data_IF_294971276110
#
_entry.id   IF_294971276110
#
_cell.length_a   1.000
_cell.length_b   1.000
_cell.length_c   1.000
_cell.angle_alpha   90.00
_cell.angle_beta   90.00
_cell.angle_gamma   90.00
#
_symmetry.space_group_name_H-M   'P 1'
#
loop_
_entity.id
_entity.type
_entity.pdbx_description
1 polymer ?
#
# COMPACT_ATOMS: atom_id res chain seq x y z
N UNK A 1 -1.48 39.13 7.79
CA UNK A 1 -1.30 37.88 8.35
C UNK A 1 -1.94 37.20 7.30
N UNK A 2 -1.88 35.81 6.97
CA UNK A 2 -2.51 34.94 5.98
C UNK A 2 -2.88 33.79 6.92
N UNK A 3 -4.21 33.58 6.53
CA UNK A 3 -4.64 32.62 7.54
C UNK A 3 -5.22 31.37 6.47
N UNK A 4 -4.40 30.11 6.49
CA UNK A 4 -4.60 28.87 5.97
C UNK A 4 -6.20 28.15 5.89
N UNK A 5 -6.81 28.49 6.98
CA UNK A 5 -8.06 28.16 7.78
C UNK A 5 -9.22 29.14 7.53
N UNK A 6 -10.50 28.12 6.72
CA UNK A 6 -11.85 28.42 7.08
C UNK A 6 -12.20 28.94 8.38
N UNK A 7 -12.88 30.07 8.40
CA UNK A 7 -13.84 30.24 9.73
C UNK A 7 -15.34 30.70 9.02
N UNK A 8 -15.68 30.11 10.21
CA UNK A 8 -17.36 29.74 10.09
C UNK A 8 -17.99 30.25 11.16
N UNK A 9 -19.33 31.29 10.82
CA UNK A 9 -19.75 32.17 11.65
C UNK A 9 -20.78 31.40 12.90
N UNK A 10 -20.16 32.24 14.25
CA UNK A 10 -20.68 31.16 15.23
C UNK A 10 -21.91 31.39 15.21
N UNK A 11 -23.21 30.75 15.15
CA UNK A 11 -24.33 30.79 15.16
C UNK A 11 -24.35 31.39 16.39
N UNK A 12 -25.26 32.06 17.01
CA UNK A 12 -25.17 32.61 18.40
C UNK A 12 -26.99 31.82 19.08
N UNK A 13 -26.32 31.65 19.81
CA UNK A 13 -27.37 30.87 21.17
C UNK A 13 -26.95 31.99 21.94
N UNK A 14 -28.06 32.69 22.97
CA UNK A 14 -27.60 33.51 23.90
C UNK A 14 -26.49 33.11 25.19
N UNK A 15 -26.55 31.63 25.11
CA UNK A 15 -25.84 30.55 25.99
C UNK A 15 -24.50 30.92 25.49
N UNK A 16 -24.28 30.40 24.20
CA UNK A 16 -22.70 30.84 23.49
C UNK A 16 -22.29 32.02 23.39
N UNK A 17 -23.08 32.77 23.05
CA UNK A 17 -22.34 34.20 23.42
C UNK A 17 -21.93 34.90 24.79
N UNK A 18 -22.82 34.10 25.90
CA UNK A 18 -21.92 34.43 26.99
C UNK A 18 -20.73 33.81 27.67
N UNK A 19 -20.26 32.56 26.83
CA UNK A 19 -19.71 31.86 27.31
C UNK A 19 -18.35 32.75 25.69
N UNK A 20 -18.40 32.55 25.01
CA UNK A 20 -17.75 33.29 24.47
C UNK A 20 -17.16 34.85 25.00
N UNK A 21 -18.11 35.71 25.84
CA UNK A 21 -18.16 37.01 26.22
C UNK A 21 -16.93 36.52 27.39
N UNK A 22 -17.51 35.75 28.01
CA UNK A 22 -16.27 35.30 29.51
C UNK A 22 -15.05 34.71 28.87
N UNK A 23 -14.94 34.47 27.66
CA UNK A 23 -13.53 33.68 27.49
C UNK A 23 -12.77 34.96 26.50
N UNK A 24 -13.48 35.70 26.15
CA UNK A 24 -12.42 37.62 25.70
C UNK A 24 -12.26 38.25 26.87
N UNK A 25 -12.93 38.30 28.04
CA UNK A 25 -12.65 38.67 28.92
C UNK A 25 -11.63 38.40 29.92
N UNK A 26 -11.68 37.11 30.03
CA UNK A 26 -10.15 36.17 30.79
C UNK A 26 -9.14 36.75 29.48
N UNK A 27 -8.29 37.10 29.78
CA UNK A 27 -7.05 37.62 29.36
C UNK A 27 -5.93 35.95 29.75
N UNK A 28 -6.78 34.94 29.72
CA UNK A 28 -6.33 33.78 30.30
C UNK A 28 -5.17 33.10 28.98
N UNK A 29 -4.35 32.81 28.84
CA UNK A 29 -3.52 31.54 27.93
C UNK A 29 -4.01 30.39 28.01
N UNK A 30 -4.25 29.78 26.94
CA UNK A 30 -5.11 28.62 26.54
C UNK A 30 -3.54 27.54 26.99
N UNK A 31 -4.00 26.70 28.18
CA UNK A 31 -2.76 25.79 28.62
C UNK A 31 -2.99 24.40 27.31
N UNK A 32 -2.35 24.56 26.27
CA UNK A 32 -1.77 23.53 25.64
C UNK A 32 -1.71 23.92 24.08
N UNK A 33 -0.39 24.69 23.70
CA UNK A 33 -0.25 25.21 22.97
C UNK A 33 0.64 24.03 21.58
N UNK A 34 -0.05 23.81 20.85
CA UNK A 34 0.18 23.66 19.39
C UNK A 34 0.47 24.66 18.69
N UNK A 35 1.54 25.70 18.82
CA UNK A 35 1.77 26.76 17.70
C UNK A 35 1.40 26.19 16.18
N UNK A 36 1.83 27.61 15.51
CA UNK A 36 1.55 29.08 16.24
C UNK A 36 0.19 30.12 15.12
N UNK A 37 0.33 30.92 17.12
CA UNK A 37 -0.65 32.34 16.41
C UNK A 37 -1.96 32.71 15.94
N UNK A 38 -3.26 31.36 15.75
CA UNK A 38 -4.31 31.69 15.43
C UNK A 38 -4.88 32.06 16.70
N UNK A 39 -5.94 33.14 16.43
CA UNK A 39 -7.29 33.12 17.85
C UNK A 39 -8.07 32.00 17.46
N UNK A 40 -8.30 31.19 18.12
CA UNK A 40 -9.72 30.38 17.73
C UNK A 40 -10.99 30.76 17.38
N UNK A 41 -11.22 32.14 18.17
CA UNK A 41 -12.37 32.97 17.77
C UNK A 41 -11.83 34.45 16.94
N UNK A 42 -12.25 35.14 15.72
CA UNK A 42 -11.97 36.14 15.22
C UNK A 42 -13.15 37.05 15.30
N UNK A 43 -13.24 38.38 15.51
CA UNK A 43 -14.21 39.48 14.93
C UNK A 43 -14.22 39.96 13.84
N UNK A 44 -15.54 40.34 12.83
CA UNK A 44 -15.27 40.56 11.67
C UNK A 44 -16.80 41.77 11.43
N UNK A 45 -16.58 42.98 11.43
CA UNK A 45 -17.75 43.70 11.06
C UNK A 45 -18.70 43.12 11.91
N UNK A 46 -18.47 43.21 13.63
CA UNK A 46 -19.45 42.86 14.60
C UNK A 46 -19.71 41.58 15.00
N UNK A 47 -19.56 40.79 14.17
CA UNK A 47 -19.52 39.16 13.68
C UNK A 47 -18.36 38.46 14.33
N UNK A 48 -18.49 37.25 14.76
CA UNK A 48 -17.76 35.85 15.80
C UNK A 48 -17.35 35.21 14.77
N UNK A 49 -15.67 34.89 14.47
CA UNK A 49 -16.06 33.69 13.67
C UNK A 49 -15.11 32.52 14.01
N UNK A 50 -15.21 30.85 13.88
CA UNK A 50 -14.48 30.18 15.05
C UNK A 50 -13.28 29.72 13.49
N UNK A 51 -12.85 29.43 14.10
CA UNK A 51 -11.73 28.57 13.44
C UNK A 51 -11.97 26.96 12.81
N UNK A 52 -12.42 26.57 11.92
CA UNK A 52 -13.17 25.42 11.30
C UNK A 52 -11.95 23.96 10.91
N UNK A 53 -11.73 24.95 9.75
CA UNK A 53 -11.14 24.00 8.58
C UNK A 53 -9.90 24.67 8.11
N UNK A 54 -8.64 23.83 7.99
CA UNK A 54 -7.50 23.75 7.41
C UNK A 54 -7.68 24.25 6.23
N UNK A 55 -7.19 24.97 5.74
CA UNK A 55 -7.66 24.76 3.99
C UNK A 55 -6.60 23.60 2.87
N UNK A 56 -5.56 23.87 3.71
CA UNK A 56 -4.61 22.52 3.45
C UNK A 56 -4.97 21.29 3.57
N UNK A 57 -5.45 20.67 4.66
CA UNK A 57 -5.89 19.81 4.72
C UNK A 57 -7.08 18.81 4.59
N UNK A 58 -7.93 20.46 3.84
CA UNK A 58 -8.93 20.28 2.99
C UNK A 58 -8.40 19.52 1.41
N UNK A 59 -7.42 20.15 0.70
CA UNK A 59 -7.01 20.10 -0.17
C UNK A 59 -6.06 18.60 -0.21
N UNK A 60 -5.50 18.39 0.71
CA UNK A 60 -4.63 16.95 0.91
C UNK A 60 -5.27 16.15 0.86
N UNK A 61 -6.68 15.56 1.93
CA UNK A 61 -7.04 14.67 1.88
C UNK A 61 -8.80 14.82 0.89
N UNK A 62 -8.65 15.67 -0.07
CA UNK A 62 -9.91 15.97 -0.90
C UNK A 62 -10.31 14.78 -1.46
N UNK A 63 -9.17 13.50 -2.02
CA UNK A 63 -9.25 12.43 -2.94
C UNK A 63 -10.09 11.20 -1.81
N UNK A 64 -9.52 11.64 -0.46
CA UNK A 64 -10.24 10.62 0.70
C UNK A 64 -11.88 10.92 0.93
N UNK A 65 -11.89 12.15 1.36
CA UNK A 65 -13.26 13.06 1.47
C UNK A 65 -14.29 12.90 0.66
N UNK A 66 -13.80 13.35 -1.11
CA UNK A 66 -14.77 13.05 -1.85
C UNK A 66 -14.24 12.07 -3.25
N UNK A 67 -13.77 10.82 -3.53
CA UNK A 67 -13.40 9.96 -4.10
C UNK A 67 -14.32 9.92 -5.52
N UNK A 68 -15.07 10.23 -5.62
CA UNK A 68 -16.04 10.42 -6.64
C UNK A 68 -15.75 11.40 -7.73
N UNK A 69 -15.83 12.52 -7.33
CA UNK A 69 -15.67 14.05 -7.92
C UNK A 69 -14.20 14.11 -7.67
N UNK A 70 -13.35 13.63 -6.86
CA UNK A 70 -11.68 13.98 -7.82
C UNK A 70 -11.28 12.55 -8.87
N UNK A 71 -11.75 11.74 -8.66
CA UNK A 71 -11.61 10.79 -10.09
C UNK A 71 -12.26 11.36 -11.11
N UNK A 72 -13.74 11.95 -11.10
CA UNK A 72 -14.10 12.88 -12.27
C UNK A 72 -13.38 13.60 -12.33
N UNK A 73 -12.68 14.76 -12.13
CA UNK A 73 -12.13 15.31 -12.27
C UNK A 73 -10.46 14.81 -12.82
N UNK A 74 -9.81 14.07 -12.36
CA UNK A 74 -8.84 13.04 -12.52
C UNK A 74 -9.21 12.87 -13.93
N UNK A 75 -10.20 11.79 -14.31
CA UNK A 75 -10.55 11.53 -15.26
C UNK A 75 -10.73 12.58 -16.59
N UNK A 76 -11.10 13.28 -16.39
CA UNK A 76 -11.56 14.42 -17.51
C UNK A 76 -9.95 14.88 -17.60
N UNK A 77 -9.24 15.47 -16.78
CA UNK A 77 -7.53 15.41 -16.87
C UNK A 77 -6.96 14.85 -17.85
N UNK A 78 -7.64 13.40 -17.40
CA UNK A 78 -6.65 12.31 -18.05
C UNK A 78 -6.85 12.23 -19.67
N UNK A 79 -8.43 12.26 -20.15
CA UNK A 79 -9.02 12.28 -20.99
C UNK A 79 -8.13 13.47 -22.49
N UNK A 80 -8.15 14.43 -21.74
CA UNK A 80 -7.53 15.69 -22.47
C UNK A 80 -6.22 15.72 -23.10
N UNK A 81 -5.17 14.70 -22.47
CA UNK A 81 -4.34 14.63 -22.75
C UNK A 81 -3.73 12.83 -23.73
N UNK A 82 -5.17 12.11 -23.48
CA UNK A 82 -5.07 10.59 -24.46
C UNK A 82 -4.46 9.86 -22.98
N UNK A 83 -4.20 10.31 -22.09
CA UNK A 83 -3.54 9.24 -21.03
C UNK A 83 -5.07 8.03 -20.75
N UNK A 84 -4.73 6.62 -21.40
CA UNK A 84 -5.96 5.81 -21.35
C UNK A 84 -5.03 4.96 -20.24
N UNK A 85 -3.89 4.82 -19.71
CA UNK A 85 -3.58 3.79 -18.88
C UNK A 85 -2.07 4.32 -17.49
N UNK A 86 -3.30 3.20 -16.08
CA UNK A 86 -1.96 3.51 -15.22
C UNK A 86 -0.83 2.52 -15.16
N UNK A 87 -0.34 1.70 -16.31
CA UNK A 87 0.86 0.79 -16.44
C UNK A 87 1.86 1.21 -15.57
N UNK A 88 2.23 1.86 -16.65
CA UNK A 88 3.29 2.95 -15.85
C UNK A 88 3.73 3.17 -14.42
N UNK A 89 2.31 3.23 -13.51
CA UNK A 89 2.75 3.27 -12.20
C UNK A 89 2.60 1.87 -10.93
N UNK A 90 3.25 0.98 -12.15
CA UNK A 90 3.33 -0.45 -11.12
C UNK A 90 4.69 -0.74 -11.30
N UNK A 91 5.04 -0.24 -12.33
CA UNK A 91 6.96 -0.24 -12.88
C UNK A 91 7.56 0.57 -12.22
N UNK A 92 6.65 1.52 -11.62
CA UNK A 92 7.56 2.51 -10.21
C UNK A 92 7.52 2.33 -9.03
N UNK A 93 7.27 0.72 -9.09
CA UNK A 93 6.67 0.30 -7.53
C UNK A 93 8.03 -0.10 -6.93
N UNK A 94 8.66 0.55 -5.80
CA UNK A 94 9.88 -0.10 -5.55
C UNK A 94 9.50 -1.02 -4.75
N UNK A 95 8.61 -1.61 -3.77
CA UNK A 95 7.97 -2.78 -3.22
C UNK A 95 7.46 -3.76 -4.14
N UNK A 96 7.24 -3.87 -5.19
CA UNK A 96 7.06 -4.76 -6.51
C UNK A 96 8.57 -5.18 -7.01
N UNK A 97 9.07 -4.00 -7.08
CA UNK A 97 10.82 -4.33 -7.62
C UNK A 97 11.74 -5.30 -6.66
N UNK A 98 11.29 -4.94 -5.30
CA UNK A 98 11.77 -5.61 -4.04
C UNK A 98 11.53 -7.28 -4.18
N UNK A 99 9.92 -6.92 -4.41
CA UNK A 99 9.42 -8.47 -4.42
C UNK A 99 9.90 -9.33 -5.64
N UNK A 100 10.15 -8.80 -7.01
CA UNK A 100 10.40 -9.33 -8.45
C UNK A 100 12.20 -10.20 -8.39
N UNK A 101 12.68 -8.79 -7.78
CA UNK A 101 13.88 -9.18 -8.44
C UNK A 101 14.90 -9.42 -7.04
N UNK A 102 14.42 -9.72 -5.98
CA UNK A 102 15.23 -9.89 -4.37
C UNK A 102 14.27 -10.81 -3.57
N UNK A 103 12.77 -10.40 -3.51
CA UNK A 103 12.34 -11.39 -2.50
C UNK A 103 11.98 -12.95 -3.50
N UNK A 104 11.85 -13.16 -4.48
CA UNK A 104 11.04 -14.10 -5.71
C UNK A 104 12.21 -14.79 -5.91
N UNK A 105 13.54 -14.39 -6.31
CA UNK A 105 14.28 -15.26 -6.51
C UNK A 105 15.07 -16.39 -5.89
N UNK A 106 14.90 -16.03 -4.60
CA UNK A 106 15.46 -16.58 -3.20
C UNK A 106 14.35 -18.07 -2.91
N UNK A 107 12.83 -17.76 -3.35
CA UNK A 107 12.16 -19.21 -3.46
C UNK A 107 11.76 -19.78 -4.17
N UNK A 108 12.23 -19.53 -5.47
CA UNK A 108 11.61 -20.00 -7.03
C UNK A 108 13.23 -21.14 -7.32
N UNK A 109 14.13 -20.46 -7.27
CA UNK A 109 16.08 -21.51 -7.33
C UNK A 109 16.28 -22.25 -7.14
N UNK A 110 15.78 -23.92 -7.67
CA UNK A 110 16.19 -25.22 -7.85
C UNK A 110 17.34 -25.22 -8.20
N UNK A 111 18.45 -24.90 -7.09
CA UNK A 111 19.86 -24.95 -7.76
C UNK A 111 20.67 -25.61 -6.42
N UNK A 112 20.80 -27.37 -5.93
CA UNK A 112 21.59 -27.60 -5.31
C UNK A 112 23.04 -27.38 -5.22
N UNK A 113 24.02 -26.55 -5.28
CA UNK A 113 25.55 -26.00 -5.18
C UNK A 113 25.93 -24.94 -4.33
N UNK A 114 26.99 -25.15 -4.33
CA UNK A 114 27.48 -24.15 -2.95
C UNK A 114 27.59 -22.98 -3.08
N UNK A 115 27.46 -22.22 -4.16
CA UNK A 115 27.80 -20.81 -4.67
C UNK A 115 26.56 -20.36 -5.26
N UNK A 116 25.62 -19.41 -4.76
CA UNK A 116 24.72 -18.48 -5.41
C UNK A 116 25.42 -17.58 -6.16
N UNK A 117 25.68 -17.16 -7.10
CA UNK A 117 25.37 -16.53 -8.49
C UNK A 117 24.47 -15.47 -8.13
N UNK A 118 24.97 -14.03 -7.77
CA UNK A 118 23.57 -13.14 -8.06
C UNK A 118 23.26 -12.87 -9.23
N UNK A 119 21.70 -13.34 -9.40
CA UNK A 119 21.57 -12.92 -10.86
C UNK A 119 21.55 -11.48 -11.69
N UNK A 120 21.29 -11.11 -12.55
CA UNK A 120 20.65 -9.75 -13.08
C UNK A 120 19.70 -9.89 -13.14
N UNK A 121 18.77 -8.52 -12.94
CA UNK A 121 17.54 -8.49 -13.63
C UNK A 121 16.60 -8.43 -15.08
N UNK A 122 17.89 -8.66 -15.62
CA UNK A 122 17.58 -9.72 -17.08
C UNK A 122 17.65 -10.81 -16.81
N UNK A 123 18.36 -11.71 -16.24
CA UNK A 123 17.99 -12.62 -15.81
C UNK A 123 17.07 -13.47 -15.11
N UNK A 124 16.70 -12.64 -14.06
CA UNK A 124 15.64 -13.00 -13.49
C UNK A 124 13.82 -12.55 -14.28
N UNK A 125 13.75 -11.63 -15.16
CA UNK A 125 13.11 -11.35 -16.08
C UNK A 125 13.11 -12.62 -17.47
N UNK A 126 14.26 -13.24 -17.76
CA UNK A 126 14.07 -14.28 -18.75
C UNK A 126 13.43 -15.71 -17.88
N UNK A 127 13.89 -15.69 -16.85
CA UNK A 127 13.32 -16.79 -15.74
C UNK A 127 11.96 -16.78 -15.66
N UNK A 128 11.51 -15.70 -15.43
CA UNK A 128 9.95 -15.22 -15.56
C UNK A 128 9.53 -15.43 -16.67
N UNK A 129 9.80 -15.01 -17.92
CA UNK A 129 9.33 -15.12 -18.90
C UNK A 129 9.16 -16.74 -19.71
N UNK A 130 10.28 -17.60 -19.32
CA UNK A 130 10.40 -19.05 -19.32
C UNK A 130 9.16 -19.79 -18.44
N UNK A 131 8.39 -19.05 -17.40
CA UNK A 131 7.44 -19.85 -16.80
C UNK A 131 6.10 -19.25 -16.92
N UNK A 132 6.09 -18.39 -17.53
CA UNK A 132 4.27 -17.17 -18.36
C UNK A 132 4.26 -17.73 -19.78
N UNK A 133 3.37 -17.99 -20.01
CA UNK A 133 2.56 -17.30 -21.39
C UNK A 133 2.16 -16.10 -21.27
N UNK A 134 2.66 -14.88 -22.16
CA UNK A 134 2.36 -13.62 -21.62
C UNK A 134 1.44 -13.43 -23.00
N UNK A 135 0.20 -12.55 -22.96
CA UNK A 135 -0.53 -12.54 -24.29
C UNK A 135 -0.05 -11.62 -25.44
N UNK A 136 -0.48 -11.79 -26.70
CA UNK A 136 0.11 -11.16 -27.79
C UNK A 136 0.21 -9.39 -27.64
N UNK A 137 -1.00 -9.31 -26.90
CA UNK A 137 -1.59 -7.84 -26.49
C UNK A 137 -0.67 -6.98 -26.17
N UNK A 138 0.42 -7.50 -25.19
CA UNK A 138 1.38 -6.75 -24.23
C UNK A 138 3.25 -6.63 -24.99
N UNK A 139 3.04 -7.91 -26.03
CA UNK A 139 4.41 -7.31 -26.82
C UNK A 139 3.61 -6.59 -28.03
N UNK A 140 2.53 -5.87 -28.29
CA UNK A 140 2.56 -5.01 -29.02
C UNK A 140 2.68 -3.81 -28.20
N UNK A 141 2.02 -3.96 -27.32
CA UNK A 141 2.01 -2.76 -26.09
C UNK A 141 3.65 -2.48 -25.66
N UNK A 142 4.73 -2.89 -25.40
CA UNK A 142 5.72 -3.06 -25.44
C UNK A 142 6.60 -2.46 -26.49
N UNK A 143 6.16 -2.58 -27.57
CA UNK A 143 6.96 -2.34 -28.83
C UNK A 143 6.56 -0.64 -28.86
N UNK A 144 5.04 -0.55 -28.38
CA UNK A 144 4.63 1.31 -28.30
C UNK A 144 5.50 1.87 -26.96
N UNK A 145 5.72 1.34 -25.91
CA UNK A 145 5.97 1.32 -24.83
C UNK A 145 7.45 1.98 -25.28
N UNK A 146 8.38 2.17 -25.74
CA UNK A 146 9.74 2.60 -26.45
C UNK A 146 9.34 3.80 -26.99
N UNK A 147 8.25 4.06 -27.69
CA UNK A 147 8.00 5.74 -27.66
C UNK A 147 7.57 6.99 -26.83
N UNK A 148 8.86 7.44 -26.87
CA UNK A 148 9.18 8.41 -25.52
C UNK A 148 8.33 9.96 -26.54
N UNK A 149 8.67 10.19 -27.28
CA UNK A 149 8.28 11.26 -28.01
C UNK A 149 6.51 11.67 -27.40
N UNK A 150 5.36 10.90 -27.49
CA UNK A 150 4.51 11.37 -27.36
C UNK A 150 4.49 11.49 -26.02
N UNK A 151 5.20 11.05 -24.98
CA UNK A 151 5.11 11.56 -23.75
C UNK A 151 6.10 12.69 -23.18
N UNK A 152 7.06 13.06 -23.86
CA UNK A 152 7.58 13.91 -23.59
C UNK A 152 6.87 15.42 -24.38
N UNK A 153 6.13 15.47 -25.28
CA UNK A 153 5.02 16.31 -25.70
C UNK A 153 3.75 16.51 -25.13
N UNK A 154 3.39 15.73 -24.13
CA UNK A 154 2.50 15.69 -23.07
C UNK A 154 3.37 16.69 -21.60
N UNK A 155 4.36 16.20 -21.47
CA UNK A 155 5.26 16.76 -20.35
C UNK A 155 5.01 18.18 -20.79
N UNK A 156 5.81 18.77 -21.83
CA UNK A 156 6.16 20.25 -22.38
C UNK A 156 4.59 20.44 -22.25
N UNK A 157 3.33 20.19 -22.96
CA UNK A 157 2.31 20.97 -22.77
C UNK A 157 1.75 20.82 -21.00
N UNK A 158 2.41 20.12 -20.19
CA UNK A 158 2.05 20.41 -19.20
C UNK A 158 2.57 21.58 -18.35
N UNK A 159 3.95 21.65 -18.72
CA UNK A 159 4.94 22.11 -18.19
C UNK A 159 4.64 23.80 -18.27
N UNK A 160 4.04 24.03 -19.47
CA UNK A 160 3.24 25.40 -20.11
C UNK A 160 2.13 25.58 -19.60
N UNK A 161 1.32 25.15 -18.33
CA UNK A 161 0.92 25.28 -17.79
C UNK A 161 0.61 25.21 -16.35
N UNK A 162 1.45 25.25 -15.71
CA UNK A 162 2.22 25.35 -14.59
C UNK A 162 1.30 26.21 -13.74
N UNK A 163 -0.19 25.71 -13.09
CA UNK A 163 -0.75 26.91 -12.48
C UNK A 163 -0.27 26.84 -11.31
N UNK A 164 0.08 28.75 -10.85
CA UNK A 164 0.29 28.54 -9.32
C UNK A 164 -0.51 29.25 -9.05
N UNK A 165 -1.02 28.26 -7.99
CA UNK A 165 -2.31 28.29 -7.22
C UNK A 165 -2.04 29.10 -5.51
N UNK A 166 -2.43 30.17 -5.77
CA UNK A 166 -2.27 31.12 -4.06
C UNK A 166 -3.37 30.69 -3.57
N UNK A 167 -3.07 30.34 -1.74
CA UNK A 167 -3.89 31.06 -1.59
C UNK A 167 -5.10 31.97 -1.59
N UNK A 168 -6.41 31.60 -1.24
CA UNK A 168 -7.60 32.77 -1.13
C UNK A 168 -6.83 33.68 -0.51
N UNK A 169 -7.12 35.53 -1.08
CA UNK A 169 -6.86 36.73 -0.32
C UNK A 169 -7.75 36.34 1.24
N UNK A 170 -7.05 36.70 2.15
CA UNK A 170 -7.57 37.00 3.83
C UNK A 170 -9.04 38.15 3.42
N UNK A 171 -10.06 37.44 4.04
CA UNK A 171 -11.21 38.22 4.02
C UNK A 171 -12.59 37.56 3.88
N UNK A 172 -13.85 37.88 3.58
CA UNK A 172 -15.14 37.51 3.54
C UNK A 172 -15.34 36.83 2.24
N UNK A 173 -15.00 35.71 2.26
CA UNK A 173 -15.32 35.15 0.68
C UNK A 173 -16.28 34.44 0.25
N UNK A 174 -16.84 34.62 -0.33
CA UNK A 174 -18.78 34.04 -0.88
C UNK A 174 -18.41 32.74 -1.52
N UNK A 175 -19.40 31.95 -0.89
CA UNK A 175 -19.10 30.37 -1.15
C UNK A 175 -19.21 30.03 -2.98
N UNK A 176 -18.92 30.96 -3.93
CA UNK A 176 -18.81 31.00 -5.23
C UNK A 176 -17.53 31.13 -5.39
N UNK A 177 -16.93 32.39 -4.67
CA UNK A 177 -15.48 32.54 -4.46
C UNK A 177 -14.83 31.32 -4.11
N UNK A 178 -14.59 31.06 -3.17
CA UNK A 178 -14.32 29.38 -2.36
C UNK A 178 -14.25 28.53 -3.26
N UNK A 179 -16.09 28.14 -3.91
CA UNK A 179 -15.86 27.14 -4.68
C UNK A 179 -14.81 27.09 -5.75
N UNK A 180 -14.52 28.46 -6.53
CA UNK A 180 -14.56 28.00 -7.59
C UNK A 180 -12.42 28.48 -7.71
N UNK A 181 -12.33 28.69 -6.65
CA UNK A 181 -11.02 28.61 -5.93
C UNK A 181 -10.44 27.30 -5.72
N UNK A 182 -11.29 26.34 -4.89
CA UNK A 182 -11.02 25.07 -4.71
C UNK A 182 -11.42 23.96 -5.80
N UNK A 183 -12.01 24.18 -6.48
CA UNK A 183 -12.14 23.81 -7.84
C UNK A 183 -10.55 23.88 -8.92
N UNK A 184 -10.02 25.02 -8.71
CA UNK A 184 -8.67 25.43 -9.23
C UNK A 184 -7.40 24.85 -8.30
N UNK A 185 -8.08 24.64 -7.06
CA UNK A 185 -6.96 24.24 -6.01
C UNK A 185 -6.55 22.80 -6.72
N UNK A 186 -7.83 21.58 -6.54
CA UNK A 186 -7.60 20.64 -6.68
C UNK A 186 -7.23 20.03 -8.51
N UNK A 187 -7.47 21.10 -9.47
CA UNK A 187 -7.12 20.88 -10.87
C UNK A 187 -5.56 21.06 -10.74
N UNK A 188 -4.86 21.95 -10.04
CA UNK A 188 -3.73 22.32 -9.65
C UNK A 188 -2.99 21.10 -9.13
N UNK A 189 -3.54 20.60 -8.28
CA UNK A 189 -2.88 19.00 -7.55
C UNK A 189 -2.74 18.24 -8.32
N UNK A 190 -3.95 17.46 -8.98
CA UNK A 190 -4.15 16.81 -9.92
C UNK A 190 -2.99 16.84 -11.36
N UNK A 191 -2.98 18.11 -11.71
CA UNK A 191 -1.62 18.36 -12.87
C UNK A 191 -0.43 17.86 -12.35
N UNK A 192 0.30 18.83 -10.83
CA UNK A 192 1.35 18.31 -10.42
C UNK A 192 1.79 17.06 -9.86
N UNK A 193 0.39 16.31 -9.77
CA UNK A 193 0.90 14.73 -9.27
C UNK A 193 1.35 13.86 -10.30
N UNK A 194 0.24 13.78 -11.71
CA UNK A 194 0.33 13.43 -12.82
C UNK A 194 1.47 13.79 -13.63
N UNK A 195 1.87 15.54 -13.79
CA UNK A 195 3.18 15.85 -13.90
C UNK A 195 4.19 14.64 -13.29
N UNK A 196 4.64 14.77 -12.38
CA UNK A 196 5.41 13.70 -11.62
C UNK A 196 5.27 12.32 -11.83
N UNK A 197 3.75 12.05 -12.23
CA UNK A 197 3.87 10.71 -12.77
C UNK A 197 4.71 10.43 -14.02
N UNK A 198 4.27 11.23 -15.24
CA UNK A 198 4.34 10.98 -16.31
C UNK A 198 6.29 11.27 -16.07
N UNK A 199 6.61 12.20 -15.41
CA UNK A 199 7.97 12.69 -15.42
C UNK A 199 8.79 11.26 -15.37
N UNK A 200 8.48 10.76 -13.85
CA UNK A 200 8.86 9.18 -14.00
C UNK A 200 8.51 8.33 -14.47
N UNK A 201 7.30 8.17 -15.21
CA UNK A 201 7.08 7.39 -16.29
C UNK A 201 8.43 7.52 -17.56
N UNK A 202 8.52 8.65 -17.85
CA UNK A 202 9.34 9.04 -19.12
C UNK A 202 10.82 8.28 -18.48
N UNK A 203 11.18 8.68 -17.30
CA UNK A 203 12.56 7.82 -16.68
C UNK A 203 12.62 6.49 -17.59
N UNK A 204 11.41 5.69 -16.48
CA UNK A 204 11.31 4.82 -17.19
C UNK A 204 11.02 3.54 -18.38
N UNK A 205 10.80 4.61 -19.14
CA UNK A 205 10.75 3.93 -20.48
C UNK A 205 11.96 4.39 -21.07
N UNK A 206 13.01 5.49 -20.50
CA UNK A 206 14.05 5.93 -20.86
C UNK A 206 15.39 4.74 -20.48
N UNK A 207 14.88 4.11 -19.48
CA UNK A 207 15.68 3.32 -18.53
C UNK A 207 15.23 1.52 -19.22
N UNK A 208 13.96 1.40 -19.76
CA UNK A 208 13.77 0.59 -20.44
C UNK A 208 14.01 0.29 -22.16
N UNK A 209 14.04 1.34 -22.74
CA UNK A 209 14.08 1.69 -23.97
C UNK A 209 15.19 0.85 -24.36
N UNK A 210 16.83 0.27 -23.66
CA UNK A 210 17.04 -0.89 -24.13
C UNK A 210 17.30 -1.91 -23.74
N UNK A 211 15.87 -1.93 -22.85
CA UNK A 211 15.38 -3.56 -22.23
C UNK A 211 14.91 -4.51 -23.45
N UNK A 212 14.68 -5.78 -23.43
CA UNK A 212 14.73 -6.55 -24.94
C UNK A 212 13.42 -6.09 -25.00
N UNK A 213 12.28 -6.41 -25.45
CA UNK A 213 10.69 -6.11 -25.77
C UNK A 213 10.25 -7.32 -25.11
N UNK A 214 10.47 -8.33 -24.70
CA UNK A 214 10.16 -9.75 -24.09
C UNK A 214 9.95 -8.70 -22.58
N UNK A 215 10.87 -8.64 -22.35
CA UNK A 215 10.99 -8.07 -20.54
C UNK A 215 10.05 -6.91 -20.40
N UNK A 216 9.86 -6.00 -21.07
CA UNK A 216 8.63 -4.94 -21.03
C UNK A 216 7.81 -5.50 -21.70
N UNK A 217 7.02 -6.09 -21.98
CA UNK A 217 5.92 -7.04 -22.35
C UNK A 217 5.48 -7.97 -21.05
N UNK A 218 6.59 -8.98 -20.38
CA UNK A 218 6.35 -9.40 -19.01
C UNK A 218 5.73 -8.30 -18.11
N UNK A 219 6.87 -7.26 -17.89
CA UNK A 219 6.39 -6.16 -16.61
C UNK A 219 5.23 -5.33 -17.00
N UNK A 220 4.61 -4.97 -17.96
CA UNK A 220 3.33 -4.54 -18.73
C UNK A 220 2.02 -5.84 -18.15
N UNK A 221 2.27 -7.28 -18.54
CA UNK A 221 1.64 -8.41 -18.30
C UNK A 221 1.91 -8.02 -16.41
N UNK A 222 2.47 -8.34 -15.65
CA UNK A 222 2.40 -8.07 -14.22
C UNK A 222 1.84 -7.40 -13.21
N UNK A 223 2.50 -6.01 -14.42
CA UNK A 223 1.53 -4.51 -13.68
C UNK A 223 -0.01 -5.21 -13.69
N UNK A 224 -0.32 -5.20 -15.05
CA UNK A 224 -1.83 -5.06 -15.27
C UNK A 224 -2.46 -6.11 -14.80
N UNK A 225 -2.18 -7.48 -14.65
CA UNK A 225 -2.85 -8.73 -13.51
C UNK A 225 -2.26 -8.27 -12.08
N UNK A 226 -1.71 -7.61 -11.73
CA UNK A 226 -1.45 -6.71 -10.11
C UNK A 226 -1.21 -8.38 -9.52
N UNK A 227 -0.80 -9.57 -10.23
CA UNK A 227 -0.37 -10.59 -9.16
C UNK A 227 0.79 -11.84 -10.00
N UNK A 228 0.92 -12.60 -9.66
CA UNK A 228 1.52 -13.44 -10.27
C UNK A 228 1.99 -14.38 -9.03
N UNK A 229 2.69 -15.86 -9.62
CA UNK A 229 2.62 -17.17 -9.10
C UNK A 229 3.54 -18.07 -9.84
N UNK A 230 4.95 -18.70 -9.21
CA UNK A 230 5.68 -19.62 -9.68
C UNK A 230 6.20 -20.38 -8.92
N UNK A 231 6.27 -21.84 -9.35
CA UNK A 231 7.03 -22.59 -8.25
C UNK A 231 6.33 -22.76 -6.89
N UNK A 232 4.76 -21.71 -6.99
CA UNK A 232 4.52 -21.67 -5.75
C UNK A 232 4.86 -20.73 -4.61
N UNK A 233 5.60 -19.95 -5.38
CA UNK A 233 5.96 -18.26 -5.15
C UNK A 233 5.37 -17.52 -5.85
N UNK A 234 4.36 -16.49 -5.11
CA UNK A 234 3.80 -15.80 -5.67
C UNK A 234 3.40 -14.05 -4.62
N UNK A 235 3.00 -13.24 -5.13
CA UNK A 235 2.24 -12.17 -5.01
C UNK A 235 0.85 -11.71 -5.30
N UNK A 236 0.30 -10.99 -4.58
CA UNK A 236 -1.15 -9.97 -5.32
C UNK A 236 -1.60 -9.42 -4.29
N UNK A 237 -1.62 -8.16 -5.45
CA UNK A 237 -2.07 -6.70 -5.08
C UNK A 237 -3.36 -6.44 -4.42
N UNK A 238 -3.89 -5.78 -3.15
CA UNK A 238 -4.65 -5.47 -2.47
C UNK A 238 -5.66 -4.85 -2.50
N UNK A 239 -4.84 -3.53 -3.19
CA UNK A 239 -5.34 -1.95 -2.65
C UNK A 239 -4.87 -0.89 -3.81
N UNK A 240 -5.92 -0.07 -4.29
CA UNK A 240 -5.73 0.68 -5.15
C UNK A 240 -5.59 2.03 -4.62
N UNK A 241 -5.44 2.13 -3.15
CA UNK A 241 -5.20 3.73 -2.44
C UNK A 241 -4.53 3.29 -1.75
N UNK A 242 -3.43 2.19 -1.55
CA UNK A 242 -1.85 2.22 -1.19
C UNK A 242 -1.63 0.75 -1.98
N UNK A 243 -0.38 0.69 -2.26
CA UNK A 243 0.22 -0.45 -2.78
C UNK A 243 0.21 -1.02 -1.92
N UNK A 244 -0.46 -2.03 -1.40
CA UNK A 244 -0.53 -3.48 -0.47
C UNK A 244 -0.73 -4.23 -1.45
N UNK A 245 0.93 -5.45 -1.40
CA UNK A 245 1.11 -6.79 -1.76
C UNK A 245 0.83 -7.76 -0.91
N UNK A 246 0.25 -8.82 -0.94
CA UNK A 246 0.53 -10.31 -0.33
C UNK A 246 1.31 -10.92 -1.16
N UNK A 247 2.67 -10.99 -0.17
CA UNK A 247 3.79 -12.04 -0.63
C UNK A 247 3.18 -13.34 -0.20
N UNK A 248 3.70 -14.66 -0.41
CA UNK A 248 3.46 -15.61 -0.63
C UNK A 248 4.01 -16.81 -0.74
N UNK A 249 4.18 -18.03 -0.10
CA UNK A 249 4.81 -18.99 -0.73
C UNK A 249 3.44 -20.53 -0.38
N UNK A 250 3.07 -20.90 -1.48
CA UNK A 250 2.54 -22.42 -1.11
C UNK A 250 3.59 -23.53 -0.24
N UNK A 251 2.63 -24.02 0.73
CA UNK A 251 3.66 -24.92 1.35
C UNK A 251 3.64 -26.47 0.50
N UNK A 252 2.09 -26.57 -0.02
CA UNK A 252 1.86 -27.63 -0.61
C UNK A 252 1.89 -29.10 0.84
N UNK A 253 0.97 -29.89 0.61
CA UNK A 253 0.75 -30.84 1.34
C UNK A 253 1.90 -31.35 2.58
N UNK A 254 1.64 -31.54 3.11
CA UNK A 254 2.14 -32.37 4.28
C UNK A 254 1.85 -32.98 5.60
N UNK A 255 2.05 -33.39 6.48
CA UNK A 255 1.86 -34.49 7.66
C UNK A 255 2.49 -34.26 8.94
N UNK A 256 1.93 -33.67 9.87
CA UNK A 256 2.47 -33.94 11.28
C UNK A 256 2.19 -35.39 11.77
N UNK A 257 3.06 -35.38 13.29
CA UNK A 257 2.22 -36.82 13.72
C UNK A 257 2.39 -36.35 15.29
N UNK A 258 1.26 -37.06 15.81
CA UNK A 258 0.81 -36.79 17.38
C UNK A 258 2.04 -37.27 17.83
N UNK A 259 1.90 -37.28 19.55
CA UNK A 259 2.42 -37.99 20.63
C UNK A 259 2.36 -39.20 20.29
N UNK A 260 0.59 -39.93 19.69
CA UNK A 260 0.83 -41.06 20.07
C UNK A 260 0.67 -41.79 18.50
N UNK A 261 2.49 -40.64 17.38
CA UNK A 261 2.67 -41.34 16.71
C UNK A 261 1.23 -40.81 15.27
N UNK A 262 0.08 -41.11 14.94
CA UNK A 262 -1.10 -40.65 14.36
C UNK A 262 -0.81 -39.74 13.58
N UNK A 263 -1.00 -39.71 12.52
CA UNK A 263 -0.23 -39.05 11.20
C UNK A 263 -1.82 -37.95 10.40
N UNK A 264 -1.41 -36.89 10.89
CA UNK A 264 -2.29 -35.60 10.49
C UNK A 264 -2.07 -35.30 8.88
N UNK A 265 -2.87 -35.43 8.07
CA UNK A 265 -2.78 -35.08 6.70
C UNK A 265 -3.01 -33.41 6.65
N UNK A 266 -2.41 -32.25 6.24
CA UNK A 266 -3.02 -31.08 6.01
C UNK A 266 -2.75 -30.78 4.59
N UNK A 267 -3.61 -29.94 4.14
CA UNK A 267 -3.29 -29.77 2.86
C UNK A 267 -2.76 -28.24 2.43
N UNK A 268 -2.96 -28.36 1.65
CA UNK A 268 -1.67 -27.31 0.61
C UNK A 268 -2.49 -25.73 1.48
N UNK A 269 -1.33 -24.66 1.71
CA UNK A 269 -1.86 -23.39 2.01
C UNK A 269 -0.87 -22.32 1.55
N UNK A 270 -1.12 -21.45 1.48
CA UNK A 270 -0.18 -20.06 1.17
C UNK A 270 -0.46 -19.79 2.38
N UNK A 271 1.23 -19.58 2.84
CA UNK A 271 1.76 -18.83 4.02
C UNK A 271 2.00 -16.96 3.19
N UNK A 272 1.37 -16.05 3.81
CA UNK A 272 1.79 -14.99 3.18
C UNK A 272 2.32 -13.92 4.27
N UNK A 273 3.00 -12.95 3.96
CA UNK A 273 3.07 -12.07 4.62
C UNK A 273 2.21 -10.25 3.91
N UNK A 274 1.83 -8.96 4.65
CA UNK A 274 1.20 -8.36 3.92
C UNK A 274 2.84 -7.22 3.80
N UNK A 275 3.10 -5.92 2.85
CA UNK A 275 3.73 -5.05 2.75
C UNK A 275 3.32 -4.09 3.07
N UNK A 276 2.06 -3.96 4.14
CA UNK A 276 2.26 -3.37 5.14
C UNK A 276 2.23 -3.49 6.55
N UNK A 277 1.89 -2.90 7.12
CA UNK A 277 2.64 -3.14 8.69
C UNK A 277 0.76 -3.44 9.21
N UNK A 278 0.87 -4.67 10.42
CA UNK A 278 2.29 -5.60 11.14
C UNK A 278 3.24 -6.31 10.15
N UNK A 279 4.00 -6.79 10.12
CA UNK A 279 5.06 -7.25 9.02
C UNK A 279 4.74 -8.79 9.33
N UNK A 280 3.60 -9.96 10.08
CA UNK A 280 3.65 -10.98 10.32
C UNK A 280 3.24 -11.91 9.17
N UNK A 281 3.71 -13.29 9.88
CA UNK A 281 3.45 -14.10 8.64
C UNK A 281 1.91 -14.83 9.33
N UNK A 282 1.06 -14.81 8.12
CA UNK A 282 -0.09 -15.84 8.03
C UNK A 282 -0.14 -16.76 7.07
N UNK A 283 -1.56 -16.93 6.95
CA UNK A 283 -2.51 -18.18 6.30
C UNK A 283 -3.62 -17.17 5.46
N UNK A 284 -3.19 -17.64 4.15
CA UNK A 284 -4.74 -16.34 3.18
C UNK A 284 -5.84 -17.57 3.44
N UNK A 285 -5.30 -18.77 3.53
CA UNK A 285 -6.53 -19.36 3.24
C UNK A 285 -7.71 -19.83 4.96
N UNK A 286 -8.70 -20.30 4.44
CA UNK A 286 -9.29 -20.71 5.83
C UNK A 286 -8.78 -22.14 6.09
N UNK A 287 -7.90 -22.03 7.06
CA UNK A 287 -7.04 -23.39 7.47
C UNK A 287 -6.92 -23.38 8.61
N UNK A 288 -7.34 -24.87 9.36
CA UNK A 288 -6.69 -25.11 10.83
C UNK A 288 -5.63 -25.90 10.72
N UNK A 289 -5.37 -25.09 11.69
CA UNK A 289 -4.07 -25.91 12.35
C UNK A 289 -3.90 -25.52 13.66
N UNK A 290 -2.53 -26.45 14.42
CA UNK A 290 -2.50 -26.19 15.94
C UNK A 290 -1.98 -24.82 16.20
N UNK A 291 -0.79 -23.90 15.18
CA UNK A 291 -0.55 -22.82 15.57
C UNK A 291 -1.27 -21.32 15.43
N UNK A 292 -2.88 -22.16 14.77
CA UNK A 292 -4.02 -21.20 14.18
C UNK A 292 -4.77 -20.94 14.73
N UNK A 293 -5.19 -19.75 15.50
CA UNK A 293 -6.04 -19.63 17.43
C UNK A 293 -7.34 -20.25 16.18
N UNK A 294 -8.48 -20.16 14.68
CA UNK A 294 -9.56 -20.08 14.66
C UNK A 294 -9.10 -21.14 13.30
N UNK A 295 -10.66 -21.13 12.87
CA UNK A 295 -10.55 -21.53 11.15
C UNK A 295 -11.54 -20.56 10.71
N UNK A 296 -10.35 -19.62 10.29
CA UNK A 296 -11.33 -18.64 9.54
C UNK A 296 -9.89 -18.10 8.22
N UNK A 297 -10.41 -17.22 6.78
CA UNK A 297 -8.79 -16.61 6.43
C UNK A 297 -8.03 -15.36 7.07
N UNK A 298 -6.78 -15.58 6.77
CA UNK A 298 -6.26 -14.12 6.65
C UNK A 298 -5.42 -14.05 8.24
N UNK A 299 -4.97 -15.90 8.82
CA UNK A 299 -4.70 -16.20 10.34
C UNK A 299 -3.30 -15.76 10.46
N UNK A 300 -3.16 -14.61 11.27
CA UNK A 300 -1.91 -14.56 11.89
C UNK A 300 -1.20 -15.86 12.48
N UNK A 301 -0.20 -16.18 11.72
CA UNK A 301 0.43 -17.38 13.06
C UNK A 301 1.19 -17.15 14.07
N UNK A 302 1.13 -17.42 15.06
CA UNK A 302 0.91 -16.79 16.49
C UNK A 302 2.57 -17.90 16.91
N UNK A 303 3.38 -16.84 16.44
CA UNK A 303 4.62 -17.02 17.29
C UNK A 303 5.22 -16.04 18.50
N UNK A 304 5.88 -16.57 19.38
CA UNK A 304 5.59 -16.06 20.57
C UNK A 304 6.80 -14.59 21.01
N UNK A 305 8.40 -15.43 20.43
CA UNK A 305 8.99 -14.01 20.58
C UNK A 305 9.65 -13.83 19.23
N UNK A 306 8.52 -13.49 18.07
CA UNK A 306 8.50 -13.04 16.63
C UNK A 306 8.58 -11.62 17.07
N UNK A 307 9.45 -10.63 16.84
CA UNK A 307 9.73 -9.16 16.66
C UNK A 307 9.11 -8.79 15.14
N UNK A 308 7.89 -8.17 14.51
CA UNK A 308 7.60 -8.14 13.61
C UNK A 308 8.97 -6.54 13.13
N UNK A 309 9.49 -7.13 11.99
CA UNK A 309 10.71 -5.72 11.79
C UNK A 309 9.55 -4.65 11.64
N UNK A 310 10.53 -3.30 11.61
CA UNK A 310 9.98 -2.03 11.11
C UNK A 310 9.27 -1.60 9.82
N UNK A 311 10.25 -1.99 9.37
CA UNK A 311 10.30 -1.92 7.48
C UNK A 311 10.45 -3.13 6.62
N UNK A 312 9.96 -2.83 5.65
CA UNK A 312 9.67 -3.87 4.32
C UNK A 312 10.87 -3.55 3.92
N UNK A 313 11.70 -4.67 4.17
CA UNK A 313 13.01 -5.56 3.17
C UNK A 313 12.94 -6.38 2.75
N UNK A 314 13.41 -6.96 1.69
CA UNK A 314 13.86 -8.61 0.84
C UNK A 314 14.13 -9.67 1.89
N UNK A 315 15.50 -9.35 2.83
CA UNK A 315 16.10 -9.78 3.87
C UNK A 315 14.58 -10.01 4.80
N UNK A 316 14.13 -9.31 5.10
CA UNK A 316 12.71 -8.90 6.59
C UNK A 316 11.59 -9.83 5.76
N UNK A 317 11.60 -9.81 4.26
CA UNK A 317 10.23 -10.43 3.84
C UNK A 317 10.82 -12.07 3.68
N UNK A 318 12.15 -12.53 3.69
CA UNK A 318 12.33 -13.90 3.29
C UNK A 318 11.88 -14.58 4.42
N UNK A 319 12.98 -13.46 5.85
CA UNK A 319 13.02 -14.41 7.38
C UNK A 319 11.36 -14.45 7.47
N UNK A 320 10.21 -13.47 7.41
CA UNK A 320 9.08 -13.88 7.97
C UNK A 320 8.01 -15.27 7.36
N UNK A 321 8.66 -15.15 5.59
CA UNK A 321 7.90 -16.42 5.25
C UNK A 321 8.44 -17.71 5.38
N UNK A 322 10.16 -17.52 5.89
CA UNK A 322 10.67 -18.91 6.33
C UNK A 322 10.31 -18.95 7.59
N UNK A 323 10.18 -17.92 8.52
CA UNK A 323 9.02 -18.59 9.83
C UNK A 323 8.11 -18.92 10.19
N UNK A 324 7.60 -18.21 9.42
CA UNK A 324 5.88 -18.50 8.99
C UNK A 324 5.42 -19.95 8.24
N UNK A 325 6.28 -20.67 7.35
CA UNK A 325 6.56 -22.35 6.69
C UNK A 325 7.34 -23.03 7.90
N UNK A 326 8.18 -22.48 8.33
CA UNK A 326 9.10 -23.71 9.49
C UNK A 326 7.84 -23.48 10.88
N UNK A 327 7.42 -22.94 11.17
CA UNK A 327 6.03 -22.94 12.21
C UNK A 327 5.15 -23.75 11.90
N UNK A 328 4.52 -23.85 10.50
CA UNK A 328 3.60 -24.67 10.13
C UNK A 328 3.90 -26.50 9.69
N UNK A 329 5.23 -26.01 9.48
CA UNK A 329 6.00 -27.33 8.99
C UNK A 329 6.60 -28.46 10.10
N UNK A 330 6.93 -27.40 11.54
CA UNK A 330 7.88 -28.08 11.90
C UNK A 330 7.69 -27.39 13.59
N UNK A 331 6.70 -26.56 13.53
CA UNK A 331 6.61 -25.77 15.51
C UNK A 331 5.80 -27.32 16.31
N UNK A 332 5.43 -28.34 14.96
CA UNK A 332 5.29 -29.61 15.98
C UNK A 332 5.68 -30.81 16.35
N UNK A 333 5.84 -30.84 17.56
CA UNK A 333 6.70 -31.88 18.25
C UNK A 333 6.03 -32.98 18.69
N UNK A 334 5.85 -33.99 18.03
CA UNK A 334 5.81 -35.58 18.23
C UNK A 334 5.99 -35.92 19.41
N UNK A 335 7.22 -35.62 20.50
CA UNK A 335 7.57 -36.12 21.49
C UNK A 335 6.75 -35.65 22.66
N UNK A 336 6.30 -34.63 22.49
CA UNK A 336 5.21 -33.73 23.57
C UNK A 336 3.93 -34.16 23.88
N UNK A 337 3.14 -34.44 25.13
CA UNK A 337 1.87 -34.40 24.74
C UNK A 337 1.15 -33.38 24.65
N UNK A 338 1.73 -32.56 24.85
CA UNK A 338 1.10 -31.10 24.27
C UNK A 338 1.91 -30.82 22.74
N UNK A 339 2.16 -31.19 22.32
CA UNK A 339 2.89 -31.61 20.78
C UNK A 339 3.59 -30.49 20.11
N UNK A 340 3.95 -29.09 21.04
CA UNK A 340 4.59 -27.67 20.33
C UNK A 340 6.52 -28.00 20.50
N UNK A 341 6.92 -28.28 19.36
CA UNK A 341 8.29 -27.68 19.70
C UNK A 341 8.62 -26.15 19.94
N UNK A 342 9.25 -26.08 20.87
CA UNK A 342 9.52 -24.77 21.33
C UNK A 342 10.60 -23.99 20.46
N UNK A 343 10.13 -24.18 19.20
CA UNK A 343 10.69 -22.18 18.63
C UNK A 343 10.46 -20.90 19.32
N UNK A 344 9.40 -21.29 20.05
CA UNK A 344 9.27 -20.31 21.40
C UNK A 344 8.44 -20.87 22.10
N UNK A 345 7.95 -20.99 23.66
CA UNK A 345 7.13 -21.30 24.28
C UNK A 345 5.74 -20.71 24.28
N UNK A 346 5.54 -21.26 23.72
CA UNK A 346 3.63 -21.06 23.18
C UNK A 346 2.92 -20.52 24.80
N UNK A 347 2.37 -19.78 24.80
CA UNK A 347 1.47 -19.20 25.99
C UNK A 347 0.72 -20.02 26.42
N UNK A 348 0.05 -20.97 27.82
CA UNK A 348 -0.25 -21.76 28.32
C UNK A 348 -1.66 -21.68 28.62
N UNK A 349 -2.49 -21.13 27.75
CA UNK A 349 -3.98 -20.54 27.99
C UNK A 349 -4.82 -20.59 26.59
N UNK A 350 -4.19 -21.69 25.74
CA UNK A 350 -5.51 -22.19 24.48
C UNK A 350 -5.71 -23.92 25.25
N UNK A 351 -7.17 -23.82 25.49
CA UNK A 351 -7.65 -24.86 25.97
C UNK A 351 -6.82 -26.11 25.33
N UNK A 352 -6.65 -27.12 25.89
CA UNK A 352 -5.34 -28.36 25.26
C UNK A 352 -6.08 -29.05 24.22
N UNK A 353 -6.04 -28.36 22.39
CA UNK A 353 -6.70 -28.98 21.68
C UNK A 353 -6.64 -30.09 20.90
N UNK A 354 -7.47 -30.70 21.20
CA UNK A 354 -7.42 -32.29 20.47
C UNK A 354 -7.11 -32.02 19.38
N UNK A 355 -6.49 -33.22 18.70
CA UNK A 355 -6.13 -33.42 17.53
C UNK A 355 -7.50 -34.28 17.04
N UNK A 356 -7.99 -35.00 17.31
CA UNK A 356 -9.44 -35.05 16.71
C UNK A 356 -10.16 -34.01 16.71
N UNK A 357 -10.19 -32.61 16.73
CA UNK A 357 -10.95 -31.70 16.37
C UNK A 357 -10.47 -31.66 14.64
N UNK A 358 -9.27 -31.84 14.85
CA UNK A 358 -8.89 -31.22 13.21
C UNK A 358 -8.89 -32.46 12.35
N UNK A 359 -9.91 -33.65 12.62
CA UNK A 359 -10.89 -34.36 11.54
C UNK A 359 -11.33 -33.59 10.97
N UNK A 360 -11.68 -33.75 9.30
CA UNK A 360 -12.84 -33.63 8.86
C UNK A 360 -12.82 -34.78 7.94
#
# INVERSE_FOLDING_TARGET
MESDFIYLPLLFDPAIENEVQNLLRQGRPMKNPGHPQSKTIITHQDRQFVKALSIHSVLENYEVINAYDYNHLRKEFLRKYQLTREVDGILLDDTLKTILFQVMPYFIRKNRGLRRKKLSDEEILDLIGAKIDIPEKYYKEAKTFRHVEPLKAILKGLESQKPTFNPPGNGLLSTHQLRDWFHEAVHAKISAREHDRLTRALQIRLQFSQAKPEHAALLLYIADTGSLEIDGFGFTRKSAYKVEYFVYKRIGEYTLKDYYARSYLFPDCRVALSTYTPFRPFVMEKYKHPFLLRHKSGQEICMKHFAPPNEFTAENAIRILEEGLTALRYGYDARRRNGYHSLDRTWVHIPTIDFEEYRI
#
